data_IF_032302988177
#
_entry.id   IF_032302988177
#
_cell.length_a   1.000
_cell.length_b   1.000
_cell.length_c   1.000
_cell.angle_alpha   90.00
_cell.angle_beta   90.00
_cell.angle_gamma   90.00
#
_symmetry.space_group_name_H-M   'P 1'
#
loop_
_entity.id
_entity.type
_entity.pdbx_description
1 polymer ?
#
# COMPACT_ATOMS: atom_id res chain seq x y z
N UNK A 1 38.02 18.46 11.01
CA UNK A 1 38.33 17.39 11.96
C UNK A 1 36.43 17.28 12.06
N UNK A 2 35.87 16.10 11.50
CA UNK A 2 34.69 15.58 11.66
C UNK A 2 34.51 15.38 13.06
N UNK A 3 33.61 15.46 13.64
CA UNK A 3 33.36 14.92 15.35
C UNK A 3 32.23 13.72 15.15
N UNK A 4 32.57 12.82 15.15
CA UNK A 4 31.81 11.70 15.24
C UNK A 4 30.44 11.34 16.37
N UNK A 5 29.86 11.88 16.59
CA UNK A 5 28.72 11.56 17.94
C UNK A 5 28.54 10.30 18.69
N UNK A 6 28.70 9.20 17.84
CA UNK A 6 29.16 8.11 18.64
C UNK A 6 30.29 7.75 19.29
N UNK A 7 31.17 8.63 18.89
CA UNK A 7 32.26 8.34 19.70
C UNK A 7 32.81 9.57 20.72
N UNK A 8 32.01 10.24 20.72
CA UNK A 8 32.26 11.32 21.64
C UNK A 8 31.52 11.04 23.03
N UNK A 9 32.47 11.17 24.15
CA UNK A 9 31.65 10.31 25.50
C UNK A 9 30.59 11.64 25.79
N UNK A 10 30.58 12.55 25.75
CA UNK A 10 29.91 14.19 25.92
C UNK A 10 28.32 14.24 25.10
N UNK A 11 28.41 13.18 24.35
CA UNK A 11 27.29 13.08 23.21
C UNK A 11 26.11 12.14 23.39
N UNK A 12 25.35 12.98 23.94
CA UNK A 12 23.87 12.02 24.22
C UNK A 12 22.59 11.83 22.91
N UNK A 13 22.67 10.63 22.19
CA UNK A 13 21.62 11.04 20.93
C UNK A 13 20.52 10.59 21.05
N UNK A 14 19.19 11.17 21.61
CA UNK A 14 17.95 11.35 21.72
C UNK A 14 17.16 10.63 20.72
N UNK A 15 16.86 9.73 20.03
CA UNK A 15 16.24 9.38 18.60
C UNK A 15 14.67 8.68 19.94
N UNK A 16 14.47 9.76 20.30
CA UNK A 16 12.75 9.12 20.33
C UNK A 16 12.03 9.42 19.18
N UNK A 17 11.45 8.39 18.56
CA UNK A 17 11.01 8.66 17.55
C UNK A 17 9.50 9.53 17.40
N UNK A 18 9.39 10.06 16.05
CA UNK A 18 8.09 11.44 16.15
C UNK A 18 7.19 10.18 16.03
N UNK A 19 5.81 10.78 16.40
CA UNK A 19 4.59 9.72 16.42
C UNK A 19 4.21 9.57 14.99
N UNK A 20 4.35 10.39 13.79
CA UNK A 20 4.39 9.08 12.47
C UNK A 20 5.04 8.38 12.53
N UNK A 21 6.11 8.17 12.42
CA UNK A 21 7.55 7.07 12.44
C UNK A 21 6.92 6.04 12.82
N UNK A 22 6.37 5.97 14.05
CA UNK A 22 5.83 5.15 14.75
C UNK A 22 4.30 4.72 14.41
N UNK A 23 3.47 5.16 14.03
CA UNK A 23 2.38 4.77 13.11
C UNK A 23 2.99 4.54 11.76
N UNK A 24 3.94 4.96 11.40
CA UNK A 24 4.25 4.30 9.60
C UNK A 24 5.10 3.15 10.04
N UNK A 25 5.94 2.59 11.08
CA UNK A 25 6.55 1.66 11.50
C UNK A 25 4.74 0.72 12.15
N UNK A 26 4.19 0.64 12.87
CA UNK A 26 2.76 -0.12 12.89
C UNK A 26 2.43 -0.40 11.82
N UNK A 27 1.73 0.79 10.80
CA UNK A 27 1.42 0.51 9.42
C UNK A 27 2.18 -0.74 8.30
N UNK A 28 3.22 -0.85 8.41
CA UNK A 28 4.44 -1.48 8.10
C UNK A 28 4.37 -2.95 8.67
N UNK A 29 4.04 -3.24 9.85
CA UNK A 29 4.25 -4.36 10.24
C UNK A 29 2.54 -5.17 10.03
N UNK A 30 1.83 -4.39 10.16
CA UNK A 30 0.48 -5.01 10.37
C UNK A 30 0.31 -5.22 8.59
N UNK A 31 1.12 -4.48 7.55
CA UNK A 31 0.74 -5.00 6.75
C UNK A 31 1.83 -6.14 6.06
N UNK A 32 3.03 -6.16 6.80
CA UNK A 32 3.22 -7.09 6.85
C UNK A 32 2.86 -8.63 7.28
N UNK A 33 2.36 -8.50 8.26
CA UNK A 33 1.40 -9.84 9.17
C UNK A 33 0.26 -10.08 8.18
N UNK A 34 -0.04 -8.82 7.58
CA UNK A 34 -1.25 -9.35 6.13
C UNK A 34 -0.59 -10.36 5.31
N UNK A 35 0.49 -10.04 4.74
CA UNK A 35 0.91 -10.55 3.73
C UNK A 35 1.81 -11.77 3.90
N UNK A 36 1.91 -12.38 5.22
CA UNK A 36 2.85 -13.50 6.16
C UNK A 36 1.76 -14.58 6.35
N UNK A 37 0.40 -14.03 6.39
CA UNK A 37 -0.65 -15.45 6.65
C UNK A 37 -1.45 -16.08 5.53
N UNK A 38 -0.60 -17.28 5.17
CA UNK A 38 -1.36 -18.26 3.94
C UNK A 38 -2.72 -18.25 5.15
N UNK A 39 -3.77 -18.29 4.86
CA UNK A 39 -4.81 -18.88 6.09
C UNK A 39 -5.56 -17.57 6.75
N UNK A 40 -6.61 -16.99 5.98
CA UNK A 40 -7.15 -15.41 6.66
C UNK A 40 -8.08 -16.32 7.83
N UNK A 41 -7.57 -16.00 9.02
CA UNK A 41 -8.83 -15.99 10.07
C UNK A 41 -8.94 -14.45 10.57
N UNK A 42 -9.99 -13.86 10.35
CA UNK A 42 -10.09 -12.54 10.29
C UNK A 42 -10.90 -12.54 11.81
N UNK A 43 -10.44 -12.09 12.49
CA UNK A 43 -11.15 -11.49 14.02
C UNK A 43 -12.21 -10.61 13.41
N UNK A 44 -13.79 -10.41 14.12
CA UNK A 44 -15.04 -10.09 13.69
C UNK A 44 -15.15 -8.69 13.98
N UNK A 45 -14.62 -8.35 12.51
CA UNK A 45 -14.82 -6.94 12.41
C UNK A 45 -15.97 -6.93 11.76
N UNK A 46 -16.66 -5.86 12.27
CA UNK A 46 -18.12 -5.38 11.42
C UNK A 46 -18.21 -5.48 10.52
N UNK A 47 -19.43 -6.23 9.83
CA UNK A 47 -19.26 -6.42 8.12
C UNK A 47 -19.51 -5.09 7.73
N UNK A 48 -17.85 -4.82 7.02
CA UNK A 48 -18.23 -3.08 6.37
C UNK A 48 -18.78 -3.17 5.56
N UNK A 49 -20.01 -2.28 5.37
CA UNK A 49 -21.52 -2.16 4.59
C UNK A 49 -21.19 -2.21 3.07
N UNK A 50 -20.45 -1.84 2.46
CA UNK A 50 -19.65 -1.42 1.36
C UNK A 50 -18.57 -2.77 0.68
N UNK A 51 -18.06 -3.59 1.72
CA UNK A 51 -17.54 -4.95 1.46
C UNK A 51 -18.39 -5.82 0.80
N UNK A 52 -18.09 -6.41 -0.26
CA UNK A 52 -18.98 -7.94 -1.23
C UNK A 52 -18.44 -9.19 -0.55
N UNK A 53 -19.20 -9.59 -0.37
CA UNK A 53 -19.22 -11.08 0.24
C UNK A 53 -18.09 -12.47 -0.45
N UNK A 54 -17.26 -12.80 0.23
CA UNK A 54 -15.83 -13.15 -0.59
C UNK A 54 -15.85 -14.43 -1.55
N UNK A 55 -17.05 -14.72 -2.06
CA UNK A 55 -17.39 -15.77 -3.12
C UNK A 55 -18.16 -14.99 -3.84
N UNK A 56 -18.28 -13.19 -4.16
CA UNK A 56 -18.53 -12.82 -5.24
C UNK A 56 -17.16 -12.17 -5.62
N UNK A 57 -16.76 -12.40 -7.04
CA UNK A 57 -16.20 -12.25 -7.86
C UNK A 57 -15.37 -10.56 -8.00
N UNK A 58 -14.83 -10.04 -6.98
CA UNK A 58 -13.97 -9.05 -6.24
C UNK A 58 -12.62 -9.42 -6.48
N UNK A 59 -12.27 -9.78 -7.63
CA UNK A 59 -10.96 -10.21 -8.60
C UNK A 59 -10.11 -8.70 -8.62
N UNK A 60 -11.04 -7.79 -8.61
CA UNK A 60 -10.24 -6.34 -8.75
C UNK A 60 -10.66 -5.88 -10.30
N UNK A 61 -11.17 -7.20 -11.21
CA UNK A 61 -10.73 -6.97 -12.19
C UNK A 61 -12.30 -5.88 -12.94
N UNK A 62 -11.32 -4.29 -13.09
CA UNK A 62 -12.28 -3.50 -13.92
C UNK A 62 -12.48 -3.99 -15.62
N UNK A 63 -13.46 -4.10 -16.15
CA UNK A 63 -14.18 -4.37 -17.08
C UNK A 63 -13.41 -3.52 -18.26
N UNK A 64 -12.76 -2.18 -17.88
CA UNK A 64 -11.32 -1.79 -18.92
C UNK A 64 -10.50 -1.88 -19.07
N UNK A 65 -9.99 -3.03 -18.18
CA UNK A 65 -8.11 -3.45 -18.18
C UNK A 65 -7.54 -4.08 -19.12
N UNK A 66 -8.68 -5.54 -19.51
CA UNK A 66 -8.15 -6.04 -20.87
C UNK A 66 -8.94 -5.87 -22.12
N UNK A 67 -9.70 -4.70 -22.55
CA UNK A 67 -10.32 -4.01 -23.20
C UNK A 67 -9.16 -3.52 -24.26
N UNK A 68 -8.97 -4.60 -25.67
CA UNK A 68 -8.22 -4.18 -26.83
C UNK A 68 -8.68 -2.32 -26.93
N UNK A 69 -7.21 -1.96 -27.13
CA UNK A 69 -7.45 -0.76 -27.35
C UNK A 69 -8.06 -0.16 -29.06
N UNK A 70 -9.12 -0.33 -28.79
CA UNK A 70 -9.49 -0.48 -30.24
C UNK A 70 -10.43 0.75 -31.11
N UNK A 71 -9.71 2.50 -30.23
CA UNK A 71 -9.90 3.63 -30.74
C UNK A 71 -8.82 4.14 -31.42
N UNK A 72 -8.51 4.15 -32.80
CA UNK A 72 -7.52 4.45 -33.70
C UNK A 72 -7.38 5.97 -32.48
N UNK A 73 -5.46 5.99 -32.52
CA UNK A 73 -5.43 7.18 -32.42
C UNK A 73 -5.13 8.83 -32.89
N UNK A 74 -5.53 8.49 -34.21
CA UNK A 74 -6.48 9.61 -35.13
C UNK A 74 -7.33 9.18 -35.69
N UNK A 75 -8.21 10.44 -36.16
CA UNK A 75 -9.23 10.00 -37.01
C UNK A 75 -9.11 9.99 -38.22
N UNK A 76 -9.45 9.02 -39.45
CA UNK A 76 -9.47 8.93 -40.78
C UNK A 76 -9.36 10.15 -41.18
N UNK A 77 -8.33 10.85 -42.14
CA UNK A 77 -8.32 12.21 -42.92
C UNK A 77 -9.78 12.16 -43.81
N UNK A 78 -10.61 13.33 -43.05
CA UNK A 78 -11.89 13.47 -43.71
C UNK A 78 -11.81 14.22 -45.55
N UNK A 79 -10.18 14.56 -45.93
CA UNK A 79 -10.06 14.70 -47.39
C UNK A 79 -9.69 13.70 -48.28
N UNK A 80 -9.42 12.50 -47.81
CA UNK A 80 -8.67 11.12 -48.81
C UNK A 80 -10.00 11.01 -50.04
#
# INVERSE_FOLDING_TARGET
>A
MAIDPRKDPNATVVTTPLPSQLARKQAARAAAERAGGSGTAEAPTPPDPFRRPANEDDDGYDPYSDRPADNPLFERDPWN
#
